data_IF_244697913273
#
_entry.id   IF_244697913273
#
_cell.length_a   1.000
_cell.length_b   1.000
_cell.length_c   1.000
_cell.angle_alpha   90.00
_cell.angle_beta   90.00
_cell.angle_gamma   90.00
#
_symmetry.space_group_name_H-M   'P 1'
#
loop_
_entity.id
_entity.type
_entity.pdbx_description
1 polymer ?
#
# COMPACT_ATOMS: atom_id res chain seq x y z
N UNK A 1 -6.88 -28.40 1.60
CA UNK A 1 -6.92 -27.68 -0.41
C UNK A 1 -7.24 -26.38 -0.02
N UNK A 2 -6.66 -25.33 -1.06
CA UNK A 2 -6.95 -23.92 -1.16
C UNK A 2 -8.16 -24.53 -1.90
N UNK A 3 -9.50 -23.82 -1.69
CA UNK A 3 -10.41 -23.78 -1.93
C UNK A 3 -10.48 -22.84 -3.21
N UNK A 4 -10.86 -22.89 -4.71
CA UNK A 4 -10.68 -22.19 -4.90
C UNK A 4 -12.82 -21.61 -5.92
N UNK A 5 -12.54 -20.58 -6.48
CA UNK A 5 -14.29 -20.21 -6.41
C UNK A 5 -13.87 -19.83 -8.22
N UNK A 6 -14.80 -20.45 -8.89
CA UNK A 6 -15.06 -19.57 -10.51
C UNK A 6 -15.32 -18.33 -10.69
N UNK A 7 -14.56 -17.52 -11.24
CA UNK A 7 -14.52 -16.29 -11.37
C UNK A 7 -15.58 -15.67 -12.39
N UNK A 8 -15.58 -14.59 -13.45
CA UNK A 8 -16.81 -14.12 -14.01
C UNK A 8 -16.24 -14.52 -15.99
N UNK A 9 -15.19 -15.24 -15.59
CA UNK A 9 -14.52 -15.27 -17.22
C UNK A 9 -14.61 -17.24 -16.95
N UNK A 10 -15.13 -17.94 -16.06
CA UNK A 10 -15.06 -19.29 -15.70
C UNK A 10 -13.91 -19.88 -15.50
N UNK A 11 -12.72 -19.21 -14.99
CA UNK A 11 -11.41 -19.47 -14.61
C UNK A 11 -11.14 -19.53 -12.97
N UNK A 12 -11.13 -20.39 -12.22
CA UNK A 12 -10.84 -20.93 -10.61
C UNK A 12 -9.80 -19.75 -10.00
N UNK A 13 -10.03 -19.14 -9.13
CA UNK A 13 -9.66 -18.08 -8.21
C UNK A 13 -9.47 -18.60 -6.97
N UNK A 14 -8.32 -18.25 -6.26
CA UNK A 14 -8.16 -17.98 -4.64
C UNK A 14 -9.79 -17.95 -3.71
N UNK A 15 -10.55 -18.43 -3.05
CA UNK A 15 -11.90 -18.09 -2.63
C UNK A 15 -12.15 -16.84 -2.42
N UNK A 16 -10.79 -15.89 -1.65
CA UNK A 16 -10.93 -14.94 -0.73
C UNK A 16 -11.38 -13.71 -1.49
N UNK A 17 -10.58 -13.80 -3.25
CA UNK A 17 -10.85 -12.63 -4.04
C UNK A 17 -12.32 -12.78 -4.69
N UNK A 18 -13.16 -13.74 -4.37
CA UNK A 18 -14.87 -13.23 -4.06
C UNK A 18 -15.44 -12.95 -3.09
N UNK A 19 -15.02 -12.20 -2.42
CA UNK A 19 -15.57 -11.65 -1.19
C UNK A 19 -15.80 -10.13 -1.47
N UNK A 20 -15.05 -9.55 -2.30
CA UNK A 20 -15.90 -8.32 -3.27
C UNK A 20 -15.29 -8.02 -4.48
N UNK A 21 -15.87 -7.08 -5.44
CA UNK A 21 -15.63 -7.10 -6.97
C UNK A 21 -14.73 -6.37 -7.17
N UNK A 22 -13.92 -5.57 -6.38
CA UNK A 22 -12.43 -5.14 -6.49
C UNK A 22 -11.22 -5.90 -5.89
N UNK A 23 -11.43 -6.82 -5.59
CA UNK A 23 -10.82 -7.93 -5.47
C UNK A 23 -10.57 -8.58 -6.57
N UNK A 24 -11.05 -8.72 -7.31
CA UNK A 24 -10.49 -9.79 -9.07
C UNK A 24 -10.00 -9.24 -9.54
N UNK A 25 -9.73 -7.81 -9.80
CA UNK A 25 -8.91 -7.33 -10.67
C UNK A 25 -7.64 -7.45 -9.36
N UNK A 26 -7.78 -6.95 -8.62
CA UNK A 26 -6.18 -7.08 -7.98
C UNK A 26 -5.59 -7.94 -7.27
N UNK A 27 -6.86 -9.05 -7.45
CA UNK A 27 -6.10 -10.85 -7.68
C UNK A 27 -5.43 -11.07 -8.99
N UNK A 28 -5.86 -10.71 -9.51
CA UNK A 28 -5.55 -11.24 -11.43
C UNK A 28 -4.17 -10.45 -12.22
N UNK A 29 -4.07 -8.87 -11.47
CA UNK A 29 -3.33 -8.49 -11.57
C UNK A 29 -2.06 -8.04 -11.21
N UNK A 30 -2.18 -7.77 -9.56
CA UNK A 30 -1.23 -7.34 -8.75
C UNK A 30 -1.03 -7.89 -7.70
N UNK A 31 -1.60 -8.90 -7.15
CA UNK A 31 -1.94 -9.86 -6.20
C UNK A 31 -0.71 -10.78 -6.53
N UNK A 32 0.77 -11.40 -5.92
CA UNK A 32 1.25 -12.60 -5.78
C UNK A 32 2.29 -12.58 -6.98
N UNK A 33 2.17 -11.11 -8.21
CA UNK A 33 3.13 -10.75 -9.33
C UNK A 33 4.22 -10.01 -8.51
N UNK A 34 5.76 -10.41 -9.22
CA UNK A 34 6.94 -9.32 -8.88
C UNK A 34 6.99 -8.17 -8.86
N UNK A 35 7.14 -7.06 -8.10
CA UNK A 35 7.53 -5.84 -8.02
C UNK A 35 9.26 -5.31 -7.84
N UNK A 36 9.37 -4.98 -9.56
CA UNK A 36 10.90 -4.67 -9.21
C UNK A 36 11.17 -3.03 -9.20
N UNK A 37 10.11 -2.18 -9.27
CA UNK A 37 9.93 -0.90 -8.77
C UNK A 37 9.94 -0.48 -7.18
N UNK A 38 11.06 0.13 -6.74
CA UNK A 38 11.11 0.55 -5.38
C UNK A 38 10.09 1.31 -4.55
N UNK A 39 9.19 2.49 -5.78
CA UNK A 39 7.88 3.35 -5.38
C UNK A 39 7.20 2.33 -5.45
N UNK A 40 6.69 1.25 -6.05
CA UNK A 40 5.17 0.41 -6.16
C UNK A 40 5.67 -0.25 -4.82
N UNK A 41 6.75 -0.87 -4.58
CA UNK A 41 6.89 -1.86 -3.35
C UNK A 41 7.30 -1.55 -1.90
N UNK A 42 7.30 0.18 -1.91
CA UNK A 42 7.19 1.05 -0.70
C UNK A 42 5.34 0.90 -0.41
N UNK A 43 5.09 1.89 -2.00
CA UNK A 43 3.50 1.50 -1.53
C UNK A 43 2.71 0.34 -0.90
N UNK A 44 3.12 -1.29 -1.50
CA UNK A 44 2.63 -1.72 -0.91
C UNK A 44 3.12 -2.11 0.33
N UNK A 45 4.11 -1.87 0.75
CA UNK A 45 4.69 -2.20 2.33
C UNK A 45 3.95 -1.41 2.80
N UNK A 46 3.63 -0.13 3.06
CA UNK A 46 3.25 1.40 4.01
C UNK A 46 1.79 0.64 3.45
N UNK A 47 0.80 0.59 2.12
CA UNK A 47 -0.45 -0.31 2.57
C UNK A 47 -0.85 -1.72 3.36
N UNK A 48 0.13 -2.16 3.47
CA UNK A 48 -0.21 -3.41 4.57
C UNK A 48 0.06 -3.03 5.87
N UNK A 49 0.67 -1.59 6.15
CA UNK A 49 1.09 -1.32 7.50
C UNK A 49 -0.06 -0.81 7.77
N UNK A 50 -0.88 -0.25 7.20
CA UNK A 50 -2.07 0.32 7.34
C UNK A 50 -3.47 -0.82 7.30
N UNK A 51 -3.01 -1.60 7.34
CA UNK A 51 -4.17 -3.06 7.04
C UNK A 51 -4.46 -3.42 8.88
N UNK A 52 -3.33 -3.20 9.21
CA UNK A 52 -3.45 -3.22 10.94
C UNK A 52 -4.92 -3.15 11.50
N UNK A 53 -5.49 -4.40 12.04
CA UNK A 53 -6.84 -4.20 12.48
C UNK A 53 -7.71 -3.66 11.84
N UNK A 54 -7.67 -3.50 10.03
CA UNK A 54 -8.84 -3.10 8.82
C UNK A 54 -8.65 -4.60 8.37
N UNK A 55 -9.81 -4.43 7.31
CA UNK A 55 -10.32 -5.42 6.48
C UNK A 55 -9.06 -4.61 5.17
N UNK A 56 -8.74 -5.27 4.52
CA UNK A 56 -7.77 -4.85 2.91
C UNK A 56 -8.28 -4.42 2.14
N UNK A 57 -9.62 -4.29 2.31
CA UNK A 57 -11.08 -3.84 1.39
C UNK A 57 -11.25 -2.78 1.72
N UNK A 58 -10.86 -1.90 2.75
CA UNK A 58 -10.89 -0.08 3.00
C UNK A 58 -9.78 0.14 2.90
N UNK A 59 -8.72 -0.61 2.90
CA UNK A 59 -7.32 -0.21 2.68
C UNK A 59 -7.59 -0.03 0.53
N UNK A 60 -7.44 -0.91 0.27
CA UNK A 60 -7.84 -0.83 -1.69
C UNK A 60 -8.85 0.40 -2.00
N UNK A 61 -9.90 0.31 -1.51
CA UNK A 61 -10.32 1.44 -1.58
C UNK A 61 -10.42 2.90 -1.27
N UNK A 62 -9.35 2.94 -0.47
CA UNK A 62 -8.88 4.46 -0.20
C UNK A 62 -7.41 4.95 -0.98
N UNK A 63 -6.68 3.61 -1.50
CA UNK A 63 -5.53 3.42 -2.03
C UNK A 63 -5.11 4.76 -3.04
N UNK A 64 -5.74 5.55 -3.95
CA UNK A 64 -5.80 6.49 -4.50
C UNK A 64 -5.57 7.62 -3.15
N UNK A 65 -6.16 7.76 -2.61
CA UNK A 65 -6.81 9.05 -1.62
C UNK A 65 -5.07 9.26 -0.60
N UNK A 66 -4.46 7.52 -0.70
CA UNK A 66 -3.32 7.43 -0.19
C UNK A 66 -2.07 7.71 -0.85
N UNK A 67 -2.22 7.49 -2.35
CA UNK A 67 -0.96 7.88 -3.41
C UNK A 67 -1.26 9.62 -3.21
N UNK A 68 -2.22 10.04 -3.32
CA UNK A 68 -2.55 11.46 -3.32
C UNK A 68 -2.01 12.05 -1.67
N UNK A 69 -2.14 11.78 -0.73
CA UNK A 69 -1.66 11.85 0.15
C UNK A 69 -0.35 11.65 0.96
N UNK A 70 0.18 10.86 0.25
CA UNK A 70 1.65 10.58 0.08
C UNK A 70 2.35 10.85 -0.99
N UNK A 71 1.89 11.74 -1.88
CA UNK A 71 3.09 11.77 -3.11
C UNK A 71 3.10 10.98 -4.21
N UNK A 72 2.73 9.78 -4.38
CA UNK A 72 2.65 8.81 -5.31
C UNK A 72 3.30 7.70 -4.51
N UNK A 73 3.81 7.99 -2.85
CA UNK A 73 4.52 7.19 -2.23
C UNK A 73 6.02 7.30 -3.09
N UNK A 74 6.08 8.49 -3.17
CA UNK A 74 7.79 8.56 -3.73
C UNK A 74 8.10 8.99 -2.76
N UNK A 75 9.46 7.75 -2.37
CA UNK A 75 10.05 8.02 -1.22
C UNK A 75 11.08 9.16 -0.65
N UNK A 76 11.44 9.85 -1.64
CA UNK A 76 12.28 10.83 -1.05
C UNK A 76 11.61 12.02 -0.67
N UNK A 77 10.29 12.23 -1.09
CA UNK A 77 9.38 13.49 -0.90
C UNK A 77 8.63 12.80 0.25
N UNK A 78 7.66 11.69 0.64
CA UNK A 78 7.55 11.10 1.67
C UNK A 78 8.19 11.26 3.08
N UNK A 79 9.94 11.04 2.67
CA UNK A 79 10.72 11.25 3.68
C UNK A 79 11.09 12.39 4.16
N UNK A 80 10.92 13.64 3.52
CA UNK A 80 10.72 14.90 4.01
C UNK A 80 9.51 15.49 4.71
N UNK A 81 8.68 14.49 5.02
CA UNK A 81 7.54 14.81 5.35
C UNK A 81 7.80 15.20 7.31
N UNK A 82 7.07 16.17 7.25
CA UNK A 82 6.87 16.95 9.11
C UNK A 82 5.90 16.71 9.93
N UNK A 83 6.21 17.61 10.97
CA UNK A 83 5.09 17.24 12.21
C UNK A 83 3.73 17.83 11.38
N UNK A 84 3.74 19.11 10.95
CA UNK A 84 2.98 20.22 10.18
C UNK A 84 2.37 19.21 9.16
N UNK A 85 2.63 17.97 8.24
CA UNK A 85 1.98 17.12 7.49
C UNK A 85 1.91 16.14 7.99
N UNK A 86 1.97 15.43 9.27
CA UNK A 86 1.12 14.76 9.70
C UNK A 86 -0.20 15.30 10.38
N UNK A 87 0.46 16.64 10.82
CA UNK A 87 -1.53 17.10 11.12
C UNK A 87 -2.49 17.14 10.06
N UNK A 88 -1.90 17.50 8.96
CA UNK A 88 -2.54 18.14 7.94
C UNK A 88 -3.40 16.83 7.47
N UNK A 89 -2.54 14.77 7.41
CA UNK A 89 -2.82 13.73 7.17
C UNK A 89 -3.93 13.45 8.16
N UNK A 90 -3.98 14.04 9.40
CA UNK A 90 -4.74 13.69 10.71
C UNK A 90 -6.53 14.14 10.43
N UNK A 91 -6.45 15.22 9.47
CA UNK A 91 -7.85 15.42 9.04
C UNK A 91 -8.75 15.06 7.60
N UNK A 92 -7.44 14.01 7.04
CA UNK A 92 -7.87 13.61 5.70
C UNK A 92 -8.57 12.63 5.98
N UNK A 93 -10.21 12.71 5.62
CA UNK A 93 -10.82 11.76 5.81
C UNK A 93 -10.68 10.27 4.69
N UNK A 94 -9.93 10.73 3.50
CA UNK A 94 -9.22 9.93 2.53
C UNK A 94 -8.95 8.89 2.82
N UNK A 95 -8.00 9.05 4.17
CA UNK A 95 -7.34 7.52 4.52
C UNK A 95 -7.58 7.47 5.90
N UNK A 96 -6.84 6.78 6.60
CA UNK A 96 -6.87 6.01 7.67
C UNK A 96 -6.19 6.89 9.12
N UNK A 97 -7.14 7.93 9.28
CA UNK A 97 -6.29 9.04 10.35
C UNK A 97 -5.83 8.42 11.85
N UNK A 98 -4.62 7.50 11.61
CA UNK A 98 -3.82 7.18 13.05
C UNK A 98 -2.62 7.57 12.76
N UNK A 99 -1.85 8.56 13.83
CA UNK A 99 -0.98 9.18 13.91
C UNK A 99 -0.20 8.49 13.52
N UNK A 100 0.63 6.92 14.33
CA UNK A 100 1.37 6.28 14.08
C UNK A 100 1.87 5.33 13.40
N UNK A 101 0.35 5.40 12.05
CA UNK A 101 0.66 4.84 10.97
C UNK A 101 1.02 5.77 9.98
N UNK A 102 0.65 6.62 9.94
CA UNK A 102 1.56 8.07 9.48
C UNK A 102 2.60 8.18 9.69
N UNK A 103 3.29 8.29 11.09
CA UNK A 103 4.45 8.67 11.29
C UNK A 103 5.08 7.34 10.69
N UNK A 104 4.82 5.75 10.71
CA UNK A 104 5.41 5.02 10.30
C UNK A 104 5.75 5.23 9.13
N UNK A 105 5.24 5.09 7.89
CA UNK A 105 5.08 5.45 6.67
C UNK A 105 6.49 6.60 6.24
N UNK A 106 6.34 7.73 6.97
CA UNK A 106 7.00 8.66 6.98
C UNK A 106 8.76 8.24 7.67
N UNK A 107 8.61 7.76 8.86
CA UNK A 107 9.78 6.68 9.01
C UNK A 107 10.71 6.01 7.90
N UNK A 108 9.69 4.97 7.71
CA UNK A 108 10.06 3.78 6.59
C UNK A 108 10.73 4.69 5.03
N UNK A 109 9.63 5.72 5.19
CA UNK A 109 10.35 6.16 3.55
C UNK A 109 12.04 7.01 4.26
N UNK A 110 12.18 7.48 5.23
CA UNK A 110 13.79 7.91 5.33
C UNK A 110 14.67 6.40 5.85
N UNK A 111 13.93 5.58 5.93
CA UNK A 111 15.04 4.28 6.52
C UNK A 111 14.85 3.74 4.38
N UNK A 112 14.03 3.66 3.67
CA UNK A 112 13.81 3.17 2.01
C UNK A 112 15.00 4.29 1.35
N UNK A 113 15.29 5.75 2.01
CA UNK A 113 16.20 6.40 1.19
C UNK A 113 17.25 6.23 1.52
N UNK A 114 17.63 5.80 2.65
CA UNK A 114 19.01 5.35 3.63
C UNK A 114 19.27 3.91 2.94
N UNK A 115 18.52 3.14 2.23
CA UNK A 115 19.14 1.83 1.66
C UNK A 115 19.04 2.03 0.32
N UNK A 116 18.29 2.78 -0.66
CA UNK A 116 18.40 3.31 -1.74
C UNK A 116 20.01 3.85 -1.80
N UNK A 117 20.54 4.70 -1.03
CA UNK A 117 21.60 5.04 -1.32
C UNK A 117 23.02 4.39 -1.03
N UNK A 118 22.62 3.27 -0.20
CA UNK A 118 24.01 2.40 -0.03
C UNK A 118 23.78 1.21 -0.81
N UNK A 119 22.39 0.56 -1.34
CA UNK A 119 22.71 -0.22 -2.36
C UNK A 119 22.17 -0.14 -3.66
N UNK A 120 21.98 0.99 -4.55
CA UNK A 120 21.48 1.63 -5.39
C UNK A 120 19.78 1.14 -5.46
N UNK A 121 19.21 0.72 -4.95
CA UNK A 121 17.59 0.11 -5.08
C UNK A 121 17.14 -0.70 -3.25
N UNK A 122 15.82 -0.65 -3.43
CA UNK A 122 15.16 -1.45 -2.41
C UNK A 122 14.66 -2.90 -2.59
N UNK A 123 14.96 -3.35 -3.91
CA UNK A 123 14.65 -4.78 -4.44
C UNK A 123 15.72 -5.70 -4.41
N UNK A 124 17.31 -5.44 -3.91
CA UNK A 124 18.45 -6.22 -4.43
C UNK A 124 17.80 -7.27 -2.94
#
# INVERSE_FOLDING_TARGET
>A
MIDTVDGPDGRPRCRWCAAAPEFIPYHDTEWGFPVGDDTRLFEKLSLEGFQAGLSWRTILNKREHFRAAFHGFDIARVARLGERDVSRLLRNEGIVRHRGKIEAVIHNARRARELVARAACVVD
#
